data_IF_584744187175
#
_entry.id   IF_584744187175
#
_cell.length_a   1.000
_cell.length_b   1.000
_cell.length_c   1.000
_cell.angle_alpha   90.00
_cell.angle_beta   90.00
_cell.angle_gamma   90.00
#
_symmetry.space_group_name_H-M   'P 1'
#
loop_
_entity.id
_entity.type
_entity.pdbx_description
1 polymer ?
#
# COMPACT_ATOMS: atom_id res chain seq x y z
N UNK A 1 14.47 -0.78 14.90
CA UNK A 1 15.99 -1.02 14.73
C UNK A 1 16.38 -2.18 14.14
N UNK A 2 16.02 -3.69 14.36
CA UNK A 2 16.76 -5.01 12.78
C UNK A 2 16.50 -4.03 11.77
N UNK A 3 15.39 -3.39 11.45
CA UNK A 3 15.25 -3.13 10.19
C UNK A 3 15.97 -2.07 9.43
N UNK A 4 16.45 -1.15 10.56
CA UNK A 4 17.30 -0.10 10.13
C UNK A 4 18.79 -0.24 9.61
N UNK A 5 18.85 -1.67 11.07
CA UNK A 5 20.62 -2.45 10.55
C UNK A 5 20.77 -2.79 9.21
N UNK A 6 19.76 -3.31 8.78
CA UNK A 6 19.50 -4.10 7.57
C UNK A 6 19.39 -3.27 6.21
N UNK A 7 19.03 -2.01 6.35
CA UNK A 7 19.20 -1.10 5.55
C UNK A 7 20.75 -0.39 5.16
N UNK A 8 20.94 -0.20 6.77
CA UNK A 8 22.65 0.25 6.61
C UNK A 8 23.58 -0.80 6.08
N UNK A 9 22.92 -1.97 6.21
CA UNK A 9 23.71 -2.89 5.53
C UNK A 9 23.87 -3.26 4.11
N UNK A 10 22.43 -3.38 3.81
CA UNK A 10 22.38 -3.08 2.16
C UNK A 10 23.12 -2.04 1.67
N UNK A 11 22.71 -0.66 1.85
CA UNK A 11 23.13 0.29 1.66
C UNK A 11 25.10 0.45 1.52
N UNK A 12 26.05 -0.18 2.44
CA UNK A 12 26.64 -0.51 2.25
C UNK A 12 27.17 -1.64 1.47
N UNK A 13 26.29 -2.87 0.81
CA UNK A 13 26.46 -3.54 -0.07
C UNK A 13 26.44 -2.75 -1.56
N UNK A 14 25.61 -1.80 -1.67
CA UNK A 14 24.77 -0.90 -3.14
C UNK A 14 26.25 -0.42 -2.96
N UNK A 15 26.91 0.43 -2.08
CA UNK A 15 28.09 0.99 -2.20
C UNK A 15 29.15 0.35 -2.56
N UNK A 16 29.42 -0.68 -2.70
CA UNK A 16 30.40 -1.62 -2.48
C UNK A 16 30.11 -1.94 -4.22
N UNK A 17 29.22 -2.23 -4.71
CA UNK A 17 28.32 -2.29 -6.04
C UNK A 17 28.88 -1.47 -6.85
N UNK A 18 28.74 -0.15 -6.38
CA UNK A 18 28.96 0.91 -7.36
C UNK A 18 30.35 1.17 -7.89
N UNK A 19 31.71 1.16 -6.43
CA UNK A 19 32.76 1.07 -6.53
C UNK A 19 33.05 0.19 -7.79
N UNK A 20 32.34 -1.43 -7.74
CA UNK A 20 32.94 -2.45 -8.21
C UNK A 20 32.70 -2.34 -9.62
N UNK A 21 31.62 -1.55 -9.60
CA UNK A 21 31.17 -1.25 -11.01
C UNK A 21 31.86 0.12 -11.85
N UNK A 22 32.01 0.98 -11.24
CA UNK A 22 33.50 1.87 -11.62
C UNK A 22 34.66 1.57 -11.99
N UNK A 23 35.41 0.20 -11.52
CA UNK A 23 36.19 -0.06 -11.55
C UNK A 23 37.80 0.02 -10.82
N UNK A 24 36.66 0.74 -9.55
CA UNK A 24 37.88 1.04 -8.47
C UNK A 24 37.91 -0.24 -7.86
N UNK A 25 39.05 -0.83 -7.48
CA UNK A 25 39.33 -1.31 -6.16
C UNK A 25 38.81 -1.41 -5.10
N UNK A 26 38.15 -2.11 -4.66
CA UNK A 26 37.42 -2.00 -3.69
C UNK A 26 37.75 -2.31 -2.36
N UNK A 27 38.37 -1.45 -1.39
CA UNK A 27 39.28 -1.70 -0.19
C UNK A 27 39.26 -3.06 -0.04
N UNK A 28 40.92 -4.10 0.34
CA UNK A 28 40.75 -5.38 0.05
C UNK A 28 40.09 -5.24 1.87
N UNK A 29 38.87 -6.25 2.28
CA UNK A 29 38.32 -6.44 3.09
C UNK A 29 37.04 -5.85 4.02
N UNK A 30 36.53 -5.08 3.03
CA UNK A 30 34.83 -4.53 3.41
C UNK A 30 33.64 -5.77 4.60
N UNK A 31 33.92 -6.43 4.03
CA UNK A 31 32.89 -7.73 4.57
C UNK A 31 33.91 -8.78 5.06
N UNK A 32 34.39 -8.06 5.87
CA UNK A 32 34.31 -9.29 7.17
C UNK A 32 33.35 -9.22 8.39
N UNK A 33 31.81 -9.62 7.37
CA UNK A 33 31.04 -10.11 8.04
C UNK A 33 31.45 -10.91 9.39
N UNK A 34 31.21 -10.56 10.55
CA UNK A 34 31.67 -11.83 11.26
C UNK A 34 30.84 -12.90 11.11
N UNK A 35 31.56 -14.48 10.54
CA UNK A 35 30.97 -15.52 10.35
C UNK A 35 30.51 -15.98 9.41
N UNK A 36 30.13 -15.10 8.17
CA UNK A 36 29.65 -15.36 6.84
C UNK A 36 30.70 -16.66 6.59
N UNK A 37 30.17 -17.67 5.27
CA UNK A 37 30.88 -18.31 4.49
C UNK A 37 31.24 -17.37 3.24
N UNK A 38 32.60 -17.60 2.86
CA UNK A 38 32.80 -16.75 1.78
C UNK A 38 32.08 -16.73 0.61
N UNK A 39 31.41 -18.20 0.53
CA UNK A 39 30.19 -18.37 -0.57
C UNK A 39 29.11 -17.33 -0.68
N UNK A 40 28.48 -16.89 0.68
CA UNK A 40 27.26 -16.29 1.29
C UNK A 40 27.74 -14.58 0.77
N UNK A 41 28.79 -14.62 1.46
CA UNK A 41 29.15 -13.20 0.57
C UNK A 41 29.32 -12.81 -0.71
N UNK A 42 29.37 -13.74 -1.52
CA UNK A 42 29.75 -13.96 -2.69
C UNK A 42 28.63 -13.17 -3.52
N UNK A 43 27.43 -14.05 -2.86
CA UNK A 43 25.73 -14.20 -3.31
C UNK A 43 25.38 -12.77 -2.92
N UNK A 44 25.46 -12.41 -1.78
CA UNK A 44 25.09 -11.03 -1.40
C UNK A 44 25.61 -9.61 -2.24
N UNK A 45 27.06 -10.14 -2.87
CA UNK A 45 28.07 -9.07 -3.73
C UNK A 45 27.41 -8.80 -5.14
N UNK A 46 26.73 -10.54 -5.55
CA UNK A 46 26.36 -10.50 -6.94
C UNK A 46 24.91 -10.06 -6.76
N UNK A 47 23.80 -10.03 -5.86
CA UNK A 47 22.95 -9.61 -5.30
C UNK A 47 22.84 -8.05 -5.48
N UNK A 48 23.49 -7.30 -4.88
CA UNK A 48 23.72 -6.06 -4.69
C UNK A 48 24.08 -5.20 -6.35
N UNK A 49 24.89 -6.16 -6.95
CA UNK A 49 24.98 -5.60 -8.41
C UNK A 49 24.22 -5.45 -9.28
N UNK A 50 23.05 -6.29 -8.79
CA UNK A 50 21.73 -6.34 -9.59
C UNK A 50 20.69 -5.43 -8.64
N UNK A 51 20.65 -5.24 -7.53
CA UNK A 51 20.04 -4.11 -7.17
C UNK A 51 20.59 -2.40 -7.64
N UNK A 52 21.59 -2.48 -7.82
CA UNK A 52 22.62 -1.18 -8.19
C UNK A 52 21.80 -0.62 -9.83
N UNK A 53 21.08 -1.85 -10.71
CA UNK A 53 20.10 -1.19 -11.24
C UNK A 53 18.76 -0.56 -11.41
N UNK A 54 18.48 -0.97 -10.31
CA UNK A 54 17.29 -0.69 -10.24
C UNK A 54 16.41 0.68 -9.80
N UNK A 55 15.78 1.32 -10.89
CA UNK A 55 15.38 2.55 -11.07
C UNK A 55 14.60 3.20 -10.09
N UNK A 56 14.44 3.63 -8.75
CA UNK A 56 13.48 4.66 -8.15
C UNK A 56 13.15 6.02 -8.70
N UNK A 57 13.80 6.60 -9.41
CA UNK A 57 13.00 7.82 -9.86
C UNK A 57 11.46 7.87 -9.65
N UNK A 58 10.65 7.19 -9.81
CA UNK A 58 9.49 7.33 -10.27
C UNK A 58 8.66 7.13 -9.28
N UNK A 59 9.33 6.17 -8.02
CA UNK A 59 8.85 5.69 -7.29
C UNK A 59 8.32 7.13 -6.16
N UNK A 60 6.84 7.18 -5.30
CA UNK A 60 6.51 8.37 -4.79
C UNK A 60 7.56 8.91 -3.74
N UNK A 61 7.85 8.29 -2.95
CA UNK A 61 8.85 8.98 -1.98
C UNK A 61 10.43 9.71 -2.37
N UNK A 62 10.41 9.47 -3.88
CA UNK A 62 11.91 9.53 -4.29
C UNK A 62 10.82 11.17 -4.70
N UNK A 63 10.20 11.01 -5.68
CA UNK A 63 9.74 12.13 -6.51
C UNK A 63 8.45 13.25 -5.20
N UNK A 64 8.30 12.58 -4.12
CA UNK A 64 7.81 13.75 -2.87
C UNK A 64 9.45 14.10 -2.63
N UNK A 65 10.43 13.95 -2.45
CA UNK A 65 11.70 13.93 -1.53
C UNK A 65 12.10 15.10 -2.81
N UNK A 66 12.18 15.22 -4.17
CA UNK A 66 12.93 15.94 -4.63
C UNK A 66 12.07 17.00 -5.03
N UNK A 67 10.36 16.99 -5.33
CA UNK A 67 9.45 17.48 -5.76
C UNK A 67 7.94 17.59 -4.97
N UNK A 68 7.95 17.67 -3.92
CA UNK A 68 7.28 17.83 -2.90
C UNK A 68 5.70 18.88 -3.27
N UNK A 69 5.87 20.16 -4.09
CA UNK A 69 4.83 21.42 -4.27
C UNK A 69 4.28 20.18 -5.35
N UNK A 70 4.79 19.74 -6.75
CA UNK A 70 4.44 19.13 -7.95
C UNK A 70 3.56 17.70 -7.34
N UNK A 71 3.95 17.06 -6.48
CA UNK A 71 3.50 15.77 -5.66
C UNK A 71 1.84 16.30 -5.24
N UNK A 72 1.93 17.39 -4.42
CA UNK A 72 0.87 18.17 -3.94
C UNK A 72 -0.54 18.65 -4.95
N UNK A 73 -0.06 19.21 -5.67
CA UNK A 73 -0.72 19.19 -7.19
C UNK A 73 -1.28 18.58 -7.68
N UNK A 74 -0.49 17.47 -7.79
CA UNK A 74 -0.81 16.46 -8.64
C UNK A 74 -2.03 15.42 -7.51
N UNK A 75 -1.71 15.12 -6.75
CA UNK A 75 -2.24 14.70 -5.83
C UNK A 75 -3.53 15.00 -5.18
N UNK A 76 -3.63 16.40 -4.86
CA UNK A 76 -4.75 16.75 -4.21
C UNK A 76 -6.04 16.81 -4.95
N UNK A 77 -7.31 16.45 -4.11
CA UNK A 77 -7.85 16.42 -2.55
C UNK A 77 -7.25 14.70 -1.98
N UNK A 78 -6.29 14.05 -2.31
CA UNK A 78 -5.76 13.05 -1.53
C UNK A 78 -4.33 13.66 -1.12
N UNK A 79 -4.41 13.07 0.28
CA UNK A 79 -3.65 13.29 1.49
C UNK A 79 -2.03 12.51 0.97
N UNK A 80 -2.71 11.83 0.29
CA UNK A 80 -0.89 10.87 -0.26
C UNK A 80 0.28 11.45 -0.60
N UNK A 81 -0.11 12.73 -1.08
CA UNK A 81 1.05 13.21 -1.44
C UNK A 81 1.81 13.81 -0.01
N UNK A 82 0.94 14.62 1.02
CA UNK A 82 1.58 14.75 2.08
C UNK A 82 2.33 13.25 3.14
N UNK A 83 1.59 12.48 2.93
CA UNK A 83 1.98 10.83 3.55
C UNK A 83 3.02 10.29 2.66
N UNK A 84 3.37 10.40 1.33
CA UNK A 84 4.82 10.39 0.99
C UNK A 84 5.58 11.25 0.71
N UNK A 85 5.90 12.71 1.22
CA UNK A 85 6.68 13.42 2.10
C UNK A 85 6.96 13.28 3.09
N UNK A 86 6.40 12.41 3.94
CA UNK A 86 6.58 12.79 5.73
C UNK A 86 7.94 11.69 5.96
N UNK A 87 6.79 10.29 4.68
CA UNK A 87 7.80 8.92 4.93
C UNK A 87 9.42 9.35 4.44
N UNK A 88 9.33 10.06 3.39
CA UNK A 88 10.65 10.96 2.59
C UNK A 88 11.51 11.28 3.57
N UNK A 89 10.87 12.50 4.62
CA UNK A 89 11.54 12.79 5.31
C UNK A 89 11.85 12.03 7.19
N UNK A 90 11.15 11.13 7.09
CA UNK A 90 11.06 10.02 7.92
C UNK A 90 12.60 9.34 7.91
N UNK A 91 13.11 8.99 6.20
CA UNK A 91 14.07 8.08 5.89
C UNK A 91 15.14 8.97 5.70
N UNK A 92 15.32 10.22 5.46
CA UNK A 92 15.75 11.21 5.91
C UNK A 92 16.65 11.21 7.27
N UNK A 93 15.64 11.44 8.54
CA UNK A 93 15.68 11.75 9.65
C UNK A 93 16.37 10.35 10.59
N UNK A 94 16.13 9.29 9.90
CA UNK A 94 16.53 8.15 10.02
C UNK A 94 17.68 8.11 9.96
N UNK A 95 18.50 8.30 8.53
CA UNK A 95 19.75 8.08 8.28
C UNK A 95 20.53 9.32 9.20
N UNK A 96 20.25 10.68 9.51
CA UNK A 96 21.20 11.24 10.23
C UNK A 96 21.32 10.72 11.71
N UNK A 97 20.08 10.48 12.28
CA UNK A 97 20.23 10.15 13.32
C UNK A 97 21.69 8.89 13.82
N UNK A 98 21.34 7.94 12.59
CA UNK A 98 22.37 6.67 12.71
C UNK A 98 23.44 6.84 12.24
N UNK A 99 23.75 8.18 11.34
CA UNK A 99 25.11 8.66 11.31
C UNK A 99 25.48 9.58 12.01
N UNK A 100 24.99 10.03 13.41
CA UNK A 100 25.30 10.85 14.04
C UNK A 100 25.97 9.34 15.32
N UNK A 101 25.24 8.43 15.77
CA UNK A 101 25.54 7.69 16.30
C UNK A 101 26.52 6.66 15.99
N UNK A 102 26.38 5.51 14.57
CA UNK A 102 27.07 4.66 14.17
C UNK A 102 28.62 5.12 13.33
N UNK A 103 28.54 6.45 12.37
CA UNK A 103 29.06 6.54 11.49
C UNK A 103 30.71 6.13 11.98
N UNK A 104 31.00 6.56 13.37
CA UNK A 104 32.11 6.30 14.19
C UNK A 104 32.57 5.24 14.05
N UNK A 105 31.73 3.89 14.28
CA UNK A 105 32.46 2.30 13.97
C UNK A 105 32.32 2.13 12.96
N UNK A 106 32.31 2.63 11.87
CA UNK A 106 32.36 2.11 10.19
C UNK A 106 33.28 3.37 9.21
N UNK A 107 34.63 3.68 9.95
CA UNK A 107 35.54 4.90 9.51
C UNK A 107 35.41 4.53 8.01
N UNK A 108 35.07 5.51 7.04
CA UNK A 108 35.42 5.91 5.61
C UNK A 108 34.17 4.51 5.08
N UNK A 109 33.25 3.70 5.43
CA UNK A 109 32.64 2.76 5.04
C UNK A 109 30.86 3.18 4.87
N UNK A 110 30.93 4.66 5.88
CA UNK A 110 29.53 4.77 6.19
C UNK A 110 28.69 5.44 4.14
N UNK A 111 27.53 4.60 4.46
CA UNK A 111 27.22 5.26 2.85
C UNK A 111 26.45 6.52 3.32
N UNK A 112 26.49 7.27 1.97
CA UNK A 112 26.10 8.51 1.96
C UNK A 112 24.47 8.10 2.09
N UNK A 113 23.85 9.19 2.14
CA UNK A 113 22.10 9.46 2.45
C UNK A 113 21.29 8.78 0.90
N UNK A 114 22.34 8.63 -0.67
CA UNK A 114 21.57 8.43 -1.63
C UNK A 114 21.52 7.09 -1.74
N UNK A 115 22.05 6.28 -1.32
CA UNK A 115 23.07 4.69 -0.97
C UNK A 115 21.65 4.70 -0.29
N UNK A 116 21.45 4.91 0.99
CA UNK A 116 21.25 4.53 2.51
C UNK A 116 19.54 4.61 1.75
N UNK A 117 18.87 5.68 1.22
CA UNK A 117 17.36 5.60 0.60
C UNK A 117 16.98 4.63 -0.31
N UNK A 118 17.82 4.22 -1.17
CA UNK A 118 17.77 3.43 -2.19
C UNK A 118 18.06 2.20 -1.44
N UNK A 119 18.68 1.81 -0.67
CA UNK A 119 18.31 0.22 0.22
C UNK A 119 17.15 0.19 0.92
N UNK A 120 17.12 1.79 1.60
CA UNK A 120 15.23 1.61 2.40
C UNK A 120 14.19 1.13 0.82
N UNK A 121 14.47 1.86 0.00
CA UNK A 121 13.53 1.29 -1.31
C UNK A 121 12.81 0.18 -1.74
N UNK A 122 14.90 -0.73 -1.36
CA UNK A 122 15.14 -2.09 -1.77
C UNK A 122 13.95 -2.90 -1.05
N UNK A 123 14.51 -2.14 0.29
CA UNK A 123 13.90 -3.37 1.76
C UNK A 123 12.26 -2.96 1.61
N UNK A 124 11.62 -1.69 1.25
CA UNK A 124 10.34 -1.74 1.08
C UNK A 124 9.45 -2.55 -0.31
N UNK A 125 10.53 -2.75 -1.09
CA UNK A 125 10.21 -3.57 -2.32
C UNK A 125 10.15 -4.85 -2.49
N UNK A 126 11.07 -5.16 -1.56
CA UNK A 126 11.58 -6.96 -2.36
C UNK A 126 12.01 -7.65 -1.19
N UNK A 127 11.13 -7.15 0.32
CA UNK A 127 11.18 -8.21 1.61
C UNK A 127 10.60 -9.19 1.35
N UNK A 128 10.52 -10.36 1.83
CA UNK A 128 9.32 -11.33 2.12
C UNK A 128 9.62 -11.70 3.63
N UNK A 129 8.18 -12.09 4.08
CA UNK A 129 7.96 -12.93 5.06
C UNK A 129 8.93 -14.62 5.36
N UNK A 130 10.08 -14.17 6.14
CA UNK A 130 10.43 -15.66 6.01
C UNK A 130 10.78 -16.30 7.27
N UNK A 131 12.19 -16.80 7.96
CA UNK A 131 11.89 -17.11 9.45
C UNK A 131 12.07 -16.07 9.71
N UNK A 132 12.22 -14.55 9.92
CA UNK A 132 12.16 -13.42 10.30
C UNK A 132 10.87 -12.90 10.04
N UNK A 133 10.46 -11.46 10.46
CA UNK A 133 9.33 -10.79 9.90
C UNK A 133 9.29 -10.06 8.54
N UNK A 134 11.14 -10.21 8.03
CA UNK A 134 11.33 -9.27 7.02
C UNK A 134 12.39 -9.95 6.54
N UNK A 135 12.68 -10.71 5.61
CA UNK A 135 13.73 -10.98 4.45
C UNK A 135 13.82 -10.78 3.33
N UNK A 136 14.85 -10.01 2.64
CA UNK A 136 15.25 -10.26 0.84
C UNK A 136 15.64 -11.45 0.60
N UNK A 137 15.26 -12.11 -0.41
CA UNK A 137 15.75 -13.33 -1.32
C UNK A 137 15.67 -13.05 -2.56
N UNK A 138 17.51 -12.94 -2.52
CA UNK A 138 18.00 -13.05 -4.34
C UNK A 138 17.20 -14.00 -4.89
N UNK A 139 16.94 -14.13 -5.85
CA UNK A 139 16.19 -14.45 -7.00
C UNK A 139 14.56 -14.86 -7.06
N UNK A 140 13.97 -14.94 -5.79
CA UNK A 140 12.77 -14.70 -5.87
C UNK A 140 12.17 -13.37 -5.61
N UNK A 141 12.75 -12.40 -5.34
CA UNK A 141 12.63 -10.82 -5.37
C UNK A 141 12.49 -10.54 -6.82
N UNK A 142 13.02 -11.29 -7.70
CA UNK A 142 12.89 -11.04 -9.27
C UNK A 142 11.34 -10.99 -10.38
N UNK A 143 10.35 -11.91 -9.38
CA UNK A 143 8.94 -12.19 -9.68
C UNK A 143 8.57 -10.86 -10.06
N UNK A 144 7.94 -10.56 -11.10
CA UNK A 144 6.98 -9.16 -11.38
C UNK A 144 5.54 -9.88 -10.78
N UNK A 145 4.90 -8.66 -10.36
CA UNK A 145 3.19 -8.90 -9.91
C UNK A 145 2.29 -8.66 -10.92
N UNK A 146 1.72 -9.63 -10.92
CA UNK A 146 0.17 -10.16 -11.57
C UNK A 146 -1.00 -9.36 -10.64
N UNK A 147 -1.54 -8.49 -11.11
CA UNK A 147 -3.39 -8.23 -10.63
C UNK A 147 -3.91 -9.47 -10.34
N UNK A 148 -4.28 -10.48 -11.18
CA UNK A 148 -5.03 -11.78 -11.49
C UNK A 148 -4.57 -12.34 -10.47
N UNK A 149 -6.19 -13.39 -10.12
CA UNK A 149 -5.41 -15.11 -9.87
C UNK A 149 -5.18 -15.74 -10.47
N UNK A 150 -4.63 -15.69 -11.55
CA UNK A 150 -3.95 -16.12 -12.49
C UNK A 150 -2.07 -16.00 -12.60
N UNK A 151 -1.40 -15.27 -11.73
CA UNK A 151 -0.47 -15.15 -11.52
C UNK A 151 0.62 -16.48 -11.70
N UNK A 152 1.63 -16.97 -11.97
CA UNK A 152 1.87 -18.06 -12.66
C UNK A 152 2.80 -18.75 -11.54
N UNK A 153 3.37 -17.98 -10.56
CA UNK A 153 4.04 -18.98 -9.30
C UNK A 153 3.89 -18.41 -7.83
N UNK A 154 3.36 -19.32 -7.00
CA UNK A 154 3.21 -18.90 -5.31
C UNK A 154 4.81 -18.86 -5.23
N UNK A 155 5.09 -18.32 -3.92
CA UNK A 155 6.22 -18.25 -3.23
C UNK A 155 5.28 -18.69 -1.49
N UNK A 156 6.28 -19.54 -0.99
CA UNK A 156 6.00 -19.93 0.58
C UNK A 156 7.44 -20.30 1.64
N UNK A 157 7.93 -19.90 2.58
CA UNK A 157 8.58 -20.28 3.57
C UNK A 157 8.50 -21.47 4.06
N UNK A 158 9.97 -22.74 4.21
CA UNK A 158 9.65 -23.82 4.41
C UNK A 158 10.70 -23.81 5.10
N UNK A 159 10.13 -23.93 6.90
CA UNK A 159 11.29 -24.02 7.93
C UNK A 159 11.38 -25.20 7.95
N UNK A 160 11.10 -26.58 7.88
CA UNK A 160 12.29 -27.82 7.01
C UNK A 160 13.14 -27.85 6.99
N UNK A 161 13.28 -27.10 5.54
CA UNK A 161 14.12 -27.16 4.45
C UNK A 161 14.95 -25.54 4.84
N UNK A 162 14.61 -24.69 5.23
CA UNK A 162 14.85 -23.47 6.11
C UNK A 162 15.21 -22.55 4.58
N UNK A 163 14.14 -22.93 3.57
CA UNK A 163 14.32 -22.41 2.24
C UNK A 163 12.68 -21.47 1.52
N UNK A 164 13.14 -20.83 1.02
CA UNK A 164 11.89 -20.35 -0.16
C UNK A 164 11.93 -21.23 -1.42
N UNK A 165 10.36 -20.96 -0.93
CA UNK A 165 10.08 -22.04 -2.09
C UNK A 165 8.90 -21.70 -3.20
N UNK A 166 9.39 -21.44 -4.15
CA UNK A 166 8.68 -21.25 -5.54
C UNK A 166 7.67 -22.17 -6.16
N UNK A 167 6.97 -22.04 -6.10
CA UNK A 167 6.03 -23.47 -7.06
C UNK A 167 4.95 -22.76 -8.28
N UNK A 168 5.54 -23.24 -9.40
CA UNK A 168 4.61 -22.92 -10.44
C UNK A 168 3.42 -23.34 -10.55
N UNK A 169 2.32 -21.95 -10.45
CA UNK A 169 0.38 -22.41 -10.27
C UNK A 169 0.30 -23.04 -11.67
N UNK A 170 0.96 -23.06 -12.56
CA UNK A 170 0.16 -23.15 -14.04
C UNK A 170 1.54 -23.83 -15.09
N UNK A 171 1.08 -24.04 -15.68
CA UNK A 171 2.05 -24.52 -16.74
C UNK A 171 2.33 -22.97 -17.45
N UNK A 172 3.85 -23.15 -17.99
CA UNK A 172 4.34 -21.94 -18.65
C UNK A 172 5.21 -22.05 -19.60
N UNK A 173 5.15 -21.61 -20.91
CA UNK A 173 5.32 -21.51 -22.05
C UNK A 173 7.40 -21.05 -22.33
N UNK A 174 7.73 -21.67 -23.08
CA UNK A 174 9.02 -21.02 -22.94
C UNK A 174 9.27 -19.90 -23.61
N UNK A 175 10.15 -18.77 -23.07
CA UNK A 175 10.09 -17.86 -23.11
C UNK A 175 8.69 -16.86 -22.49
N UNK A 176 8.49 -17.06 -21.77
CA UNK A 176 7.33 -16.43 -20.89
C UNK A 176 7.48 -15.89 -19.93
N UNK A 177 7.18 -14.58 -19.73
CA UNK A 177 7.63 -14.23 -18.19
C UNK A 177 6.53 -14.79 -17.04
N UNK A 178 7.74 -15.26 -16.06
CA UNK A 178 6.64 -16.16 -14.56
C UNK A 178 6.26 -14.63 -13.93
N UNK A 179 5.21 -14.67 -13.25
CA UNK A 179 4.72 -13.86 -12.21
C UNK A 179 4.46 -14.00 -11.60
N UNK A 180 4.27 -13.46 -9.90
CA UNK A 180 4.16 -13.92 -8.49
C UNK A 180 3.18 -12.97 -8.42
N UNK A 181 2.28 -13.33 -7.20
CA UNK A 181 1.32 -12.07 -6.48
C UNK A 181 2.20 -11.35 -5.40
N UNK A 182 1.87 -10.24 -5.26
CA UNK A 182 2.57 -9.26 -3.93
C UNK A 182 1.26 -9.33 -3.71
N UNK A 183 0.24 -9.79 -3.57
CA UNK A 183 -0.85 -9.92 -2.60
C UNK A 183 -2.45 -8.98 -3.34
N UNK A 184 -3.60 -9.68 -2.93
CA UNK A 184 -4.72 -8.87 -3.28
C UNK A 184 -3.94 -7.07 -2.40
N UNK A 185 -3.29 -6.34 -3.20
CA UNK A 185 -3.36 -5.09 -2.63
C UNK A 185 -4.10 -3.92 -4.08
N UNK A 186 -4.64 -2.72 -3.42
CA UNK A 186 -5.23 -1.61 -4.40
C UNK A 186 -4.16 -0.81 -5.12
N UNK A 187 -4.53 -0.18 -6.21
CA UNK A 187 -3.39 0.76 -6.23
C UNK A 187 -2.93 1.75 -5.45
N UNK A 188 -3.62 2.47 -4.29
CA UNK A 188 -3.15 2.63 -3.64
C UNK A 188 -1.92 2.60 -2.52
N UNK A 189 -1.80 1.11 -2.22
CA UNK A 189 -1.07 0.28 -1.35
C UNK A 189 0.29 -0.52 -2.42
N UNK A 190 -0.22 -0.62 -3.87
CA UNK A 190 1.21 -0.96 -4.75
C UNK A 190 1.83 0.18 -5.27
N UNK A 191 1.40 1.57 -5.16
CA UNK A 191 1.68 2.90 -5.63
C UNK A 191 2.84 3.17 -3.88
N UNK A 192 2.11 3.30 -3.06
CA UNK A 192 2.46 3.52 -2.00
C UNK A 192 4.61 2.43 -1.92
N UNK A 193 4.20 1.32 -1.76
CA UNK A 193 4.89 0.33 -1.58
C UNK A 193 5.98 0.03 -2.77
N UNK A 194 5.08 -0.25 -3.96
CA UNK A 194 6.25 -0.29 -5.21
C UNK A 194 6.24 0.50 -6.36
N UNK A 195 5.24 1.47 -6.06
CA UNK A 195 5.71 2.77 -7.29
C UNK A 195 5.23 2.34 -8.45
N UNK A 196 4.43 1.73 -8.58
CA UNK A 196 3.43 1.63 -9.52
C UNK A 196 2.06 1.26 -9.58
N UNK A 197 1.02 1.78 -10.16
CA UNK A 197 -0.51 1.27 -10.70
C UNK A 197 -0.59 0.19 -11.16
N UNK A 198 -1.96 -0.88 -11.58
CA UNK A 198 -2.60 -1.31 -12.32
C UNK A 198 -3.42 -0.60 -13.33
N UNK A 199 -3.57 -1.08 -13.83
CA UNK A 199 -5.01 -0.80 -15.37
C UNK A 199 -6.08 -0.90 -14.17
N UNK A 200 -7.40 0.21 -14.13
CA UNK A 200 -8.17 0.37 -13.58
C UNK A 200 -9.15 -1.00 -13.67
N UNK A 201 -9.36 -1.87 -14.66
CA UNK A 201 -9.81 -3.04 -14.91
C UNK A 201 -9.22 -4.13 -14.22
N UNK A 202 -7.99 -3.81 -13.97
CA UNK A 202 -6.96 -4.90 -13.12
C UNK A 202 -7.12 -4.53 -11.71
N UNK A 203 -7.54 -3.70 -11.07
CA UNK A 203 -7.17 -3.54 -9.45
C UNK A 203 -7.95 -4.16 -8.82
N UNK A 204 -7.72 -5.13 -7.73
CA UNK A 204 -8.87 -6.48 -6.99
C UNK A 204 -9.71 -5.57 -6.25
N UNK A 205 -9.06 -3.87 -5.13
CA UNK A 205 -10.23 -3.74 -4.42
C UNK A 205 -9.69 -2.11 -4.56
N UNK A 206 -10.21 -1.33 -3.67
CA UNK A 206 -10.31 0.23 -3.40
C UNK A 206 -9.53 0.13 -1.68
N UNK A 207 -8.43 1.11 -1.42
CA UNK A 207 -8.49 1.61 -0.14
C UNK A 207 -8.24 3.29 -0.14
N UNK A 208 -8.82 3.58 1.01
CA UNK A 208 -8.74 4.87 1.39
C UNK A 208 -8.49 5.11 2.99
N UNK A 209 -7.52 5.86 3.33
CA UNK A 209 -6.99 6.19 4.90
C UNK A 209 -7.81 7.52 5.00
N UNK A 210 -8.70 7.74 6.23
CA UNK A 210 -9.35 8.95 6.84
C UNK A 210 -8.33 9.82 7.35
N UNK A 211 -8.36 10.91 7.35
CA UNK A 211 -7.32 11.77 7.70
C UNK A 211 -7.60 12.86 8.58
N UNK A 212 -7.49 12.58 9.81
CA UNK A 212 -8.18 13.68 11.02
C UNK A 212 -8.27 14.85 10.61
N UNK A 213 -7.64 15.31 10.11
CA UNK A 213 -7.66 17.01 9.86
C UNK A 213 -8.95 17.12 8.72
N UNK A 214 -9.30 16.44 7.61
CA UNK A 214 -10.35 16.74 6.97
C UNK A 214 -11.57 16.22 7.74
N UNK A 215 -12.09 15.28 8.46
CA UNK A 215 -13.12 14.97 9.90
C UNK A 215 -13.19 15.09 10.54
N UNK A 216 -12.16 15.83 11.18
CA UNK A 216 -12.37 16.71 12.52
C UNK A 216 -13.66 17.26 13.80
N UNK A 217 -14.21 18.08 12.47
CA UNK A 217 -15.61 18.27 13.34
C UNK A 217 -16.50 17.31 13.53
N UNK A 218 -15.97 15.83 12.81
CA UNK A 218 -17.07 14.21 12.99
C UNK A 218 -16.23 13.75 14.00
N UNK A 219 -14.99 13.79 14.14
CA UNK A 219 -14.53 12.82 15.11
C UNK A 219 -14.57 13.67 16.41
N UNK A 220 -14.95 14.95 16.70
CA UNK A 220 -15.05 15.62 17.50
C UNK A 220 -16.10 15.69 18.21
N UNK A 221 -17.77 15.12 17.31
CA UNK A 221 -19.23 15.20 17.58
C UNK A 221 -19.27 13.65 17.83
N UNK A 222 -18.45 12.69 17.47
CA UNK A 222 -18.46 10.88 17.22
C UNK A 222 -17.41 9.97 18.42
N UNK A 223 -16.11 10.80 18.34
CA UNK A 223 -15.21 10.10 19.34
C UNK A 223 -15.10 11.05 20.81
N UNK A 224 -14.04 10.19 21.37
CA UNK A 224 -13.45 10.75 22.91
C UNK A 224 -12.76 11.68 22.39
N UNK A 225 -12.75 13.02 23.39
CA UNK A 225 -11.43 13.89 23.46
C UNK A 225 -9.70 12.80 22.90
N UNK A 226 -10.03 12.65 23.98
CA UNK A 226 -8.51 11.41 24.12
C UNK A 226 -8.04 10.98 22.39
N UNK A 227 -8.72 10.83 21.78
CA UNK A 227 -8.86 10.14 20.53
C UNK A 227 -8.85 10.88 19.17
N UNK A 228 -7.88 12.41 18.88
CA UNK A 228 -8.79 13.36 17.82
C UNK A 228 -7.97 13.18 16.77
N UNK A 229 -7.07 12.26 16.48
CA UNK A 229 -5.52 11.65 15.93
C UNK A 229 -5.87 10.31 15.33
N UNK A 230 -6.90 9.64 15.37
CA UNK A 230 -6.43 8.38 15.01
C UNK A 230 -6.87 8.06 13.17
N UNK A 231 -5.70 7.12 12.96
CA UNK A 231 -6.35 7.45 11.23
C UNK A 231 -7.28 6.14 11.20
N UNK A 232 -7.75 5.84 10.12
CA UNK A 232 -8.63 5.54 10.27
C UNK A 232 -8.94 4.51 8.64
N UNK A 233 -8.09 2.97 8.70
CA UNK A 233 -7.83 2.60 6.91
C UNK A 233 -8.97 1.88 6.49
N UNK A 234 -9.79 2.69 5.76
CA UNK A 234 -10.63 1.90 4.69
C UNK A 234 -10.42 0.81 3.64
N UNK A 235 -10.95 -0.28 3.62
CA UNK A 235 -10.87 -1.28 2.49
C UNK A 235 -12.08 -1.54 1.95
N UNK A 236 -11.91 -1.79 0.64
CA UNK A 236 -13.72 -2.38 -0.41
C UNK A 236 -13.55 -3.96 -0.11
N UNK A 237 -12.36 -4.77 0.68
CA UNK A 237 -12.32 -6.19 0.60
C UNK A 237 -12.65 -6.37 2.30
N UNK A 238 -12.04 -5.85 2.75
CA UNK A 238 -11.48 -6.39 4.73
C UNK A 238 -12.23 -4.97 5.16
N UNK A 239 -12.18 -5.46 6.31
CA UNK A 239 -12.76 -4.76 8.04
C UNK A 239 -11.33 -4.35 8.50
N UNK A 240 -10.99 -2.98 8.56
CA UNK A 240 -8.96 -2.72 9.12
C UNK A 240 -9.77 -2.87 10.90
N UNK A 241 -8.64 -3.18 11.38
CA UNK A 241 -8.79 -3.15 12.97
C UNK A 241 -8.99 -1.53 13.05
N UNK A 242 -8.58 -0.83 12.70
CA UNK A 242 -8.72 0.41 12.82
C UNK A 242 -9.71 1.14 13.08
N UNK A 243 -10.55 0.74 11.83
CA UNK A 243 -11.97 1.03 11.70
C UNK A 243 -13.03 0.36 12.39
N UNK A 244 -13.00 -0.95 12.97
CA UNK A 244 -13.42 -1.54 14.24
C UNK A 244 -13.24 -0.68 15.47
N UNK A 245 -11.81 -0.52 15.69
CA UNK A 245 -11.81 0.46 16.92
C UNK A 245 -12.28 1.51 17.00
N UNK A 246 -12.70 2.14 15.51
CA UNK A 246 -13.50 3.64 15.94
C UNK A 246 -14.50 3.14 16.02
N UNK A 247 -15.38 2.52 15.03
CA UNK A 247 -16.79 2.32 15.45
C UNK A 247 -17.11 1.83 17.17
N UNK A 248 -16.42 0.78 17.37
CA UNK A 248 -16.79 0.58 18.62
C UNK A 248 -16.29 1.68 20.19
N UNK A 249 -16.05 2.29 19.79
CA UNK A 249 -15.47 3.77 20.36
C UNK A 249 -16.69 4.61 20.13
N UNK A 250 -16.93 5.18 18.80
CA UNK A 250 -18.03 6.25 18.52
C UNK A 250 -19.69 4.85 19.69
N UNK A 251 -19.75 3.83 19.43
CA UNK A 251 -20.67 3.16 20.30
C UNK A 251 -20.67 3.23 21.48
N UNK A 252 -19.52 3.06 21.90
CA UNK A 252 -19.13 3.37 23.52
C UNK A 252 -19.45 5.01 24.00
N UNK A 253 -19.40 5.65 23.20
CA UNK A 253 -19.46 6.99 23.16
C UNK A 253 -20.82 7.66 23.31
N UNK A 254 -21.86 6.62 22.88
CA UNK A 254 -23.25 6.49 22.90
C UNK A 254 -23.67 6.99 21.77
N UNK A 255 -23.10 7.17 20.24
CA UNK A 255 -23.33 7.45 19.34
C UNK A 255 -23.79 6.44 18.73
N UNK A 256 -24.50 6.50 17.33
CA UNK A 256 -24.67 5.51 16.09
C UNK A 256 -23.04 5.95 14.87
N UNK A 257 -22.76 4.12 15.22
CA UNK A 257 -21.55 4.04 14.13
C UNK A 257 -22.07 4.36 12.79
N UNK A 258 -23.29 3.96 12.01
CA UNK A 258 -23.56 3.84 11.04
C UNK A 258 -23.74 5.24 10.32
N UNK A 259 -24.25 6.25 11.18
CA UNK A 259 -24.15 7.88 11.13
C UNK A 259 -22.73 7.95 10.96
N UNK A 260 -21.81 8.18 12.12
CA UNK A 260 -20.74 8.74 12.04
C UNK A 260 -19.80 7.77 10.73
N UNK A 261 -19.80 6.58 10.49
CA UNK A 261 -19.30 6.56 8.71
C UNK A 261 -19.58 6.70 7.82
N UNK A 262 -21.09 7.06 7.90
CA UNK A 262 -21.67 7.60 6.65
C UNK A 262 -21.64 9.07 6.61
N UNK A 263 -21.57 10.34 7.49
CA UNK A 263 -20.63 11.38 7.41
C UNK A 263 -19.49 11.61 7.48
N UNK A 264 -18.36 10.75 7.87
CA UNK A 264 -16.98 10.44 7.88
C UNK A 264 -16.71 9.97 5.54
N UNK A 265 -17.46 8.85 4.99
CA UNK A 265 -17.84 9.23 3.90
C UNK A 265 -17.91 10.65 3.10
N UNK A 266 -19.05 10.89 3.37
CA UNK A 266 -19.89 12.38 2.58
C UNK A 266 -18.85 12.90 2.43
N UNK A 267 -18.09 13.26 3.90
CA UNK A 267 -17.15 14.26 3.75
C UNK A 267 -16.28 14.14 3.09
N UNK A 268 -15.27 12.86 3.23
CA UNK A 268 -14.74 12.60 2.36
C UNK A 268 -14.52 13.12 0.42
N UNK A 269 -15.73 12.03 0.05
CA UNK A 269 -15.73 12.22 -1.07
C UNK A 269 -16.89 13.70 -1.37
N UNK A 270 -16.88 14.58 -1.06
CA UNK A 270 -17.26 15.62 -1.37
C UNK A 270 -16.00 16.61 -1.58
N UNK A 271 -14.73 16.54 -1.19
CA UNK A 271 -13.35 16.96 -1.87
C UNK A 271 -13.26 16.00 -3.10
N UNK A 272 -13.66 15.26 -3.29
CA UNK A 272 -13.05 14.48 -5.06
C UNK A 272 -14.29 15.18 -5.91
N UNK A 273 -15.46 15.44 -5.27
CA UNK A 273 -16.25 15.66 -6.71
C UNK A 273 -16.61 17.23 -6.89
N UNK A 274 -15.37 18.16 -5.83
CA UNK A 274 -15.01 19.43 -6.22
C UNK A 274 -13.72 19.50 -6.77
N UNK A 275 -13.23 18.34 -6.71
CA UNK A 275 -11.53 18.21 -7.74
C UNK A 275 -12.23 18.35 -9.55
N UNK A 276 -11.83 19.42 -10.22
CA UNK A 276 -11.69 20.23 -11.57
C UNK A 276 -10.99 18.74 -11.94
N UNK A 277 -10.00 18.28 -11.62
CA UNK A 277 -9.01 17.08 -12.59
C UNK A 277 -9.53 15.66 -12.40
N UNK A 278 -10.39 15.62 -11.59
CA UNK A 278 -10.95 14.52 -11.36
C UNK A 278 -12.44 13.96 -12.11
N UNK A 279 -12.72 15.51 -12.33
CA UNK A 279 -14.22 15.63 -12.87
C UNK A 279 -14.80 14.97 -13.92
N UNK A 280 -13.96 14.82 -15.01
CA UNK A 280 -14.25 13.88 -16.34
C UNK A 280 -14.14 12.17 -15.93
N UNK A 281 -13.54 12.03 -15.23
CA UNK A 281 -13.23 10.13 -14.38
C UNK A 281 -14.61 10.14 -13.30
N UNK A 282 -15.48 11.08 -12.97
CA UNK A 282 -16.30 11.12 -12.36
C UNK A 282 -17.43 10.94 -13.44
N UNK A 283 -17.83 11.47 -14.34
CA UNK A 283 -19.17 11.90 -15.10
C UNK A 283 -18.72 10.55 -15.84
N UNK A 284 -17.87 9.88 -16.44
CA UNK A 284 -17.42 8.75 -16.58
C UNK A 284 -17.76 7.74 -16.27
N UNK A 285 -17.43 7.68 -14.96
CA UNK A 285 -18.34 6.91 -13.59
C UNK A 285 -19.86 6.57 -13.58
N UNK A 286 -20.37 8.14 -13.30
CA UNK A 286 -21.97 8.32 -13.20
C UNK A 286 -22.42 7.84 -14.58
N UNK A 287 -21.83 7.51 -15.70
CA UNK A 287 -22.44 7.35 -17.10
C UNK A 287 -22.23 5.64 -17.15
N UNK A 288 -21.46 4.99 -16.84
CA UNK A 288 -21.00 3.65 -16.38
C UNK A 288 -22.22 3.11 -15.61
N UNK A 289 -22.32 3.82 -14.44
CA UNK A 289 -23.53 3.75 -13.31
C UNK A 289 -24.78 3.90 -13.78
N UNK A 290 -24.94 4.61 -14.45
CA UNK A 290 -26.41 4.92 -15.16
C UNK A 290 -26.63 3.46 -16.76
N UNK A 291 -25.88 2.91 -16.95
CA UNK A 291 -25.81 1.56 -17.62
C UNK A 291 -26.14 0.58 -16.86
N UNK A 292 -25.15 0.08 -16.08
CA UNK A 292 -25.03 -0.99 -14.76
C UNK A 292 -25.10 -0.13 -13.56
N UNK A 293 -26.13 0.50 -12.56
CA UNK A 293 -25.62 0.52 -11.19
C UNK A 293 -24.69 -0.09 -10.27
N UNK A 294 -24.26 -1.32 -10.81
CA UNK A 294 -23.26 -2.37 -10.00
C UNK A 294 -21.76 -1.67 -10.47
N UNK A 295 -21.55 -0.88 -11.49
CA UNK A 295 -20.82 -0.57 -12.29
C UNK A 295 -19.59 -0.13 -11.44
N UNK A 296 -18.00 -0.23 -11.32
CA UNK A 296 -17.04 0.79 -11.14
C UNK A 296 -16.14 1.38 -12.63
N UNK A 297 -16.53 0.46 -13.62
CA UNK A 297 -16.07 0.81 -15.00
C UNK A 297 -15.75 1.99 -15.51
N UNK A 298 -15.18 3.14 -14.45
CA UNK A 298 -15.29 4.99 -15.05
C UNK A 298 -14.50 4.47 -16.20
N UNK A 299 -13.47 4.31 -16.67
CA UNK A 299 -12.17 3.92 -17.86
C UNK A 299 -12.97 3.46 -18.97
N UNK A 300 -13.89 3.09 -18.70
CA UNK A 300 -14.87 2.58 -20.23
C UNK A 300 -15.43 3.54 -20.73
N UNK A 301 -16.40 4.38 -20.07
CA UNK A 301 -17.15 5.58 -20.37
C UNK A 301 -16.44 6.73 -20.73
N UNK A 302 -14.65 6.72 -20.40
CA UNK A 302 -14.31 8.03 -20.97
C UNK A 302 -14.17 8.35 -22.31
N UNK A 303 -14.31 9.58 -22.52
CA UNK A 303 -14.39 11.07 -23.57
C UNK A 303 -13.39 10.26 -24.24
N UNK A 304 -13.07 10.54 -25.79
CA UNK A 304 -11.87 10.40 -26.76
C UNK A 304 -10.92 11.47 -26.41
N UNK A 305 -11.23 12.74 -25.69
CA UNK A 305 -10.31 13.62 -25.77
C UNK A 305 -10.03 13.33 -23.79
N UNK A 306 -10.31 12.50 -22.78
CA UNK A 306 -10.28 12.14 -21.80
C UNK A 306 -9.53 11.03 -21.31
N UNK A 307 -9.08 10.34 -22.89
CA UNK A 307 -8.77 8.68 -22.72
C UNK A 307 -7.57 8.50 -22.01
N UNK A 308 -6.42 9.40 -22.12
CA UNK A 308 -5.66 9.04 -21.31
C UNK A 308 -5.34 9.22 -20.00
N UNK A 309 -6.80 9.76 -19.17
CA UNK A 309 -6.64 10.04 -18.13
C UNK A 309 -6.66 8.38 -17.19
N UNK A 310 -6.74 7.84 -17.71
CA UNK A 310 -6.52 5.83 -17.17
C UNK A 310 -5.43 5.63 -17.18
N UNK A 311 -4.45 6.10 -17.93
CA UNK A 311 -3.03 6.27 -17.41
C UNK A 311 -2.17 6.22 -16.65
N UNK A 312 -2.84 8.14 -16.47
CA UNK A 312 -2.23 8.67 -14.93
C UNK A 312 -2.67 8.12 -13.40
N UNK A 313 -1.36 7.80 -12.98
CA UNK A 313 -1.59 6.93 -11.64
C UNK A 313 -2.28 7.56 -10.77
N UNK A 314 -1.68 9.31 -10.56
CA UNK A 314 -2.71 9.83 -9.38
C UNK A 314 -4.14 10.16 -9.81
N UNK A 315 -4.35 9.90 -11.10
CA UNK A 315 -5.56 9.82 -11.34
C UNK A 315 -6.44 8.24 -10.71
N UNK A 316 -5.76 7.37 -10.74
CA UNK A 316 -5.94 6.05 -10.44
C UNK A 316 -5.89 6.18 -9.39
N UNK A 317 -4.91 6.35 -8.58
CA UNK A 317 -5.05 6.57 -6.84
C UNK A 317 -6.40 7.43 -6.15
N UNK A 318 -6.42 8.53 -6.97
CA UNK A 318 -7.93 9.27 -6.38
C UNK A 318 -8.98 8.56 -6.69
N UNK A 319 -8.80 7.89 -7.96
CA UNK A 319 -10.39 7.26 -8.25
C UNK A 319 -10.00 5.80 -7.17
N UNK A 320 -9.26 5.17 -7.15
CA UNK A 320 -9.70 3.90 -5.95
C UNK A 320 -9.74 4.69 -4.38
N UNK A 321 -9.58 6.09 -4.29
CA UNK A 321 -10.30 6.05 -3.06
C UNK A 321 -11.25 7.03 -2.86
N UNK A 322 -11.74 7.42 -4.28
CA UNK A 322 -13.30 7.49 -4.13
C UNK A 322 -14.14 6.45 -4.19
N UNK A 323 -13.73 5.56 -4.71
CA UNK A 323 -14.56 3.86 -4.97
C UNK A 323 -14.36 3.32 -3.76
N UNK A 324 -13.50 3.18 -2.65
CA UNK A 324 -13.40 2.74 -1.54
C UNK A 324 -14.46 3.61 -0.99
N UNK A 325 -14.26 4.73 -0.74
CA UNK A 325 -15.80 5.82 0.25
C UNK A 325 -16.89 5.45 -0.65
N UNK A 326 -17.31 5.52 -1.68
CA UNK A 326 -18.71 4.73 -2.50
C UNK A 326 -19.02 3.78 -1.99
N UNK A 327 -17.89 2.41 -1.86
CA UNK A 327 -17.87 1.37 -1.32
C UNK A 327 -18.61 1.51 0.27
N UNK A 328 -17.88 1.88 1.13
CA UNK A 328 -18.50 1.92 2.69
C UNK A 328 -19.46 2.69 2.48
N UNK A 329 -19.86 3.92 2.33
CA UNK A 329 -21.06 4.48 1.80
C UNK A 329 -22.28 3.80 1.76
N UNK A 330 -22.09 3.08 0.73
CA UNK A 330 -23.25 2.04 -0.16
C UNK A 330 -23.48 0.61 1.25
N UNK A 331 -22.16 0.67 1.71
CA UNK A 331 -22.22 -0.59 2.75
C UNK A 331 -23.55 -0.50 4.14
N UNK A 332 -23.15 0.99 4.29
CA UNK A 332 -23.70 0.98 5.49
C UNK A 332 -25.49 1.44 4.99
N UNK A 333 -25.17 2.15 4.17
CA UNK A 333 -27.26 2.41 3.54
C UNK A 333 -27.60 0.89 2.97
N UNK A 334 -27.17 0.10 2.37
CA UNK A 334 -27.35 -1.77 2.17
C UNK A 334 -27.77 -2.25 3.95
N UNK A 335 -26.76 -1.75 5.35
CA UNK A 335 -27.24 -2.47 6.38
C UNK A 335 -28.18 -2.17 7.19
N UNK A 336 -28.62 -0.92 6.58
CA UNK A 336 -30.09 0.04 7.03
C UNK A 336 -31.17 -0.32 6.33
N UNK A 337 -31.01 -0.94 5.32
CA UNK A 337 -32.36 -1.17 4.40
C UNK A 337 -32.46 -0.23 3.38
N UNK A 338 -31.52 0.76 3.31
CA UNK A 338 -31.93 2.05 2.36
C UNK A 338 -31.19 1.72 1.04
N UNK A 339 -30.36 1.08 0.86
CA UNK A 339 -30.28 0.77 -0.61
C UNK A 339 -29.98 -0.71 -0.81
N UNK A 340 -30.90 -1.37 -2.20
CA UNK A 340 -30.85 -2.45 -2.38
C UNK A 340 -29.38 -3.28 -2.92
N UNK A 341 -29.50 -4.14 -2.76
CA UNK A 341 -27.90 -5.09 -3.08
C UNK A 341 -27.28 -4.96 -4.91
N UNK A 342 -28.66 -4.99 -5.51
CA UNK A 342 -28.32 -4.59 -7.13
C UNK A 342 -27.94 -2.91 -7.44
N UNK A 343 -27.20 -2.14 -6.47
CA UNK A 343 -27.14 -1.03 -6.31
C UNK A 343 -25.82 -0.76 -5.91
N UNK A 344 -25.70 -1.76 -5.32
CA UNK A 344 -24.20 -1.82 -4.84
C UNK A 344 -23.03 -2.07 -5.27
N UNK A 345 -22.23 -1.35 -5.70
CA UNK A 345 -20.53 -1.98 -6.35
C UNK A 345 -20.49 -3.06 -6.69
N UNK A 346 -20.07 -3.87 -7.46
CA UNK A 346 -19.77 -5.11 -7.75
C UNK A 346 -18.71 -5.62 -7.01
N UNK A 347 -18.24 -6.59 -6.53
CA UNK A 347 -16.74 -7.00 -5.71
C UNK A 347 -16.88 -6.32 -4.41
N UNK A 348 -18.10 -5.72 -3.77
CA UNK A 348 -17.72 -5.29 -2.51
C UNK A 348 -18.92 -6.46 -1.81
N UNK A 349 -19.28 -7.38 -2.24
CA UNK A 349 -19.96 -8.03 -1.63
C UNK A 349 -19.83 -8.59 0.01
N UNK A 350 -18.57 -8.98 0.06
CA UNK A 350 -18.23 -9.49 1.50
C UNK A 350 -17.81 -8.08 2.12
N UNK A 351 -17.61 -7.01 2.24
CA UNK A 351 -17.37 -5.85 2.81
C UNK A 351 -18.85 -5.48 3.46
N UNK A 352 -20.15 -5.73 2.20
CA UNK A 352 -21.21 -5.35 2.43
C UNK A 352 -21.52 -6.54 3.96
N UNK A 353 -21.78 -7.93 3.91
CA UNK A 353 -22.14 -8.40 4.53
C UNK A 353 -21.42 -8.24 6.05
N UNK A 354 -19.99 -7.93 6.57
CA UNK A 354 -19.35 -7.95 7.25
C UNK A 354 -19.81 -6.88 7.78
N UNK A 355 -19.77 -5.96 6.91
CA UNK A 355 -20.45 -4.38 8.01
C UNK A 355 -21.99 -4.54 8.21
N UNK A 356 -22.55 -4.83 7.89
CA UNK A 356 -23.66 -5.45 8.42
C UNK A 356 -23.76 -6.24 9.80
N UNK A 357 -23.31 -7.42 9.56
CA UNK A 357 -22.99 -8.08 10.69
C UNK A 357 -22.23 -6.98 11.86
N UNK A 358 -21.55 -6.78 11.53
CA UNK A 358 -20.61 -5.69 12.38
C UNK A 358 -21.73 -4.29 13.47
N UNK A 359 -22.51 -3.72 12.40
CA UNK A 359 -23.07 -2.75 12.70
C UNK A 359 -24.67 -3.53 13.59
N UNK A 360 -24.89 -4.63 13.21
CA UNK A 360 -26.32 -5.38 14.00
C UNK A 360 -25.27 -5.94 15.33
N UNK A 361 -24.66 -6.53 15.13
CA UNK A 361 -23.94 -6.24 16.90
C UNK A 361 -23.38 -5.26 17.60
N UNK A 362 -23.04 -4.35 17.20
CA UNK A 362 -23.34 -2.99 18.02
C UNK A 362 -24.14 -2.49 18.29
N UNK A 363 -25.58 -2.86 17.53
CA UNK A 363 -27.02 -2.58 18.21
C UNK A 363 -27.27 -3.44 19.26
N UNK A 364 -27.48 -4.74 19.19
CA UNK A 364 -27.10 -5.80 20.04
C UNK A 364 -26.42 -6.08 21.18
N UNK A 365 -24.99 -5.78 21.36
CA UNK A 365 -24.36 -5.85 22.27
C UNK A 365 -23.53 -5.00 22.31
N UNK A 366 -23.50 -3.91 21.81
CA UNK A 366 -22.64 -2.50 22.12
C UNK A 366 -21.20 -2.63 21.44
N UNK A 367 -20.80 -3.84 21.27
CA UNK A 367 -19.70 -3.93 21.35
C UNK A 367 -19.86 -4.88 20.14
N UNK A 368 -18.24 -5.22 19.05
CA UNK A 368 -17.71 -6.54 18.23
C UNK A 368 -15.99 -6.49 18.21
N UNK A 369 -15.80 -7.72 17.87
CA UNK A 369 -14.61 -7.86 17.14
C UNK A 369 -14.19 -8.48 15.65
N UNK A 370 -13.27 -7.82 15.40
CA UNK A 370 -13.06 -8.24 13.98
C UNK A 370 -13.28 -10.11 13.54
N UNK A 371 -12.46 -10.53 14.44
CA UNK A 371 -12.78 -12.30 14.07
C UNK A 371 -13.90 -12.67 14.66
N UNK A 372 -14.99 -12.20 15.72
CA UNK A 372 -16.50 -12.60 15.11
C UNK A 372 -17.17 -12.65 14.31
N UNK A 373 -16.67 -11.37 13.36
CA UNK A 373 -17.24 -11.16 12.15
C UNK A 373 -17.31 -11.82 10.87
N UNK A 374 -15.67 -12.05 11.08
CA UNK A 374 -14.81 -13.06 9.88
C UNK A 374 -15.18 -14.45 10.71
N UNK A 375 -16.84 -14.90 10.59
CA UNK A 375 -16.93 -16.24 10.44
C UNK A 375 -16.40 -16.63 8.85
N UNK A 376 -15.36 -17.31 8.73
CA UNK A 376 -15.20 -17.95 7.47
C UNK A 376 -15.86 -18.74 6.69
N UNK A 377 -16.04 -18.73 5.73
CA UNK A 377 -17.39 -19.90 5.89
C UNK A 377 -16.79 -21.19 5.29
N UNK A 378 -15.46 -21.54 5.67
CA UNK A 378 -14.42 -22.09 4.97
C UNK A 378 -14.24 -23.11 6.16
N UNK A 379 -14.12 -22.64 7.31
CA UNK A 379 -13.70 -23.58 8.26
C UNK A 379 -14.20 -24.55 9.18
#
# INVERSE_FOLDING_TARGET
RKEFAQCVFLAQLLHEAEDRAAGCAGPDGWLEAPAADPGEGEVWARYADGLLNEDFASHPYRRAAASPGEMRTAFEPSMEAEYFTEMAKEIRKTYELLSAECSQAFPGRWPDFTMFFRARLCMLTRVFQAVDDSTLVPVVDLFNHAASLNYGAAWRWNENEEAMIVTARRAHAAGEEILSSYGLRSNLLLYRTYGFTHPPDEEPGWTYVVWPDHVRPIYEMFLPESQPGKQVLLDSKHMEDSLCEAMNEVRRHGHDAAEFLRLVCARCMWLYEHDEGLAPALAALRRARQADPTSSAWWAELGQEDRGLEGKEFIRIKMCEYLCLVAHAEAVDFAEGKLPEGLCLRGTEHLRTILDDALQMLKEQGYFRLKHVLQDPLD
#
